data_IF_446518131514
#
_entry.id   IF_446518131514
#
_cell.length_a   1.000
_cell.length_b   1.000
_cell.length_c   1.000
_cell.angle_alpha   90.00
_cell.angle_beta   90.00
_cell.angle_gamma   90.00
#
_symmetry.space_group_name_H-M   'P 1'
#
loop_
_entity.id
_entity.type
_entity.pdbx_description
1 polymer ?
#
# COMPACT_ATOMS: atom_id res chain seq x y z
N UNK A 1 13.65 3.12 13.32
CA UNK A 1 12.97 3.52 11.75
C UNK A 1 14.50 2.38 11.35
N UNK A 2 15.34 2.60 11.07
CA UNK A 2 16.03 1.63 10.48
C UNK A 2 15.88 0.14 10.63
N UNK A 3 16.03 -0.14 11.93
CA UNK A 3 15.95 -1.50 12.37
C UNK A 3 14.79 -2.01 12.19
N UNK A 4 13.18 -1.37 12.49
CA UNK A 4 12.34 -1.67 11.92
C UNK A 4 12.42 -2.13 10.61
N UNK A 5 12.63 -1.05 9.04
CA UNK A 5 12.59 -1.01 7.99
C UNK A 5 13.02 -2.70 7.57
N UNK A 6 14.57 -2.73 8.07
CA UNK A 6 15.14 -3.72 7.84
C UNK A 6 14.69 -5.34 7.99
N UNK A 7 13.79 -5.33 9.17
CA UNK A 7 13.22 -6.49 9.41
C UNK A 7 11.73 -6.38 8.78
N UNK A 8 11.07 -5.36 8.45
CA UNK A 8 9.20 -5.55 7.82
C UNK A 8 9.37 -5.82 6.40
N UNK A 9 10.65 -4.87 6.02
CA UNK A 9 10.65 -4.93 4.52
C UNK A 9 11.05 -6.03 3.92
N UNK A 10 12.00 -7.32 4.24
CA UNK A 10 11.75 -8.69 3.25
C UNK A 10 10.52 -9.71 3.75
N UNK A 11 10.00 -9.09 5.34
CA UNK A 11 8.89 -9.90 5.55
C UNK A 11 7.81 -9.55 4.53
N UNK A 12 7.70 -8.19 4.12
CA UNK A 12 6.17 -7.94 3.66
C UNK A 12 5.94 -8.31 2.34
N UNK A 13 7.70 -8.34 1.62
CA UNK A 13 8.18 -8.98 0.32
C UNK A 13 7.71 -10.46 0.10
N UNK A 14 7.78 -11.26 1.18
CA UNK A 14 8.15 -12.40 1.46
C UNK A 14 6.35 -13.08 0.85
N UNK A 15 5.88 -12.23 2.02
CA UNK A 15 4.48 -12.54 2.26
C UNK A 15 3.44 -12.14 1.12
N UNK A 16 4.39 -11.09 0.56
CA UNK A 16 3.68 -10.57 -0.75
C UNK A 16 3.93 -11.56 -2.13
N UNK A 17 4.98 -12.02 -1.84
CA UNK A 17 5.18 -13.16 -3.22
C UNK A 17 4.65 -14.61 -2.78
N UNK A 18 4.18 -14.57 -1.89
CA UNK A 18 3.42 -16.07 -1.16
C UNK A 18 2.01 -15.89 -1.66
N UNK A 19 1.43 -14.90 -1.24
CA UNK A 19 -0.30 -14.22 -1.99
C UNK A 19 -0.02 -14.37 -3.24
N UNK A 20 0.80 -13.60 -3.82
CA UNK A 20 0.52 -13.45 -5.49
C UNK A 20 0.86 -15.01 -6.03
N UNK A 21 1.12 -15.57 -5.51
CA UNK A 21 1.36 -17.72 -6.08
C UNK A 21 0.08 -18.22 -5.84
N UNK A 22 -0.63 -17.66 -4.84
CA UNK A 22 -1.53 -18.43 -4.24
C UNK A 22 -2.89 -17.82 -4.94
N UNK A 23 -2.94 -16.59 -5.13
CA UNK A 23 -3.57 -15.93 -5.89
C UNK A 23 -3.81 -15.90 -7.51
N UNK A 24 -2.61 -16.55 -8.03
CA UNK A 24 -2.33 -16.69 -9.65
C UNK A 24 -3.13 -17.90 -9.58
N UNK A 25 -2.78 -18.82 -8.69
CA UNK A 25 -3.16 -20.67 -8.63
C UNK A 25 -4.59 -20.52 -8.86
N UNK A 26 -5.55 -19.67 -8.60
CA UNK A 26 -6.83 -19.53 -8.27
C UNK A 26 -7.88 -20.71 -9.49
N UNK A 27 -8.75 -21.08 -10.03
CA UNK A 27 -9.53 -21.30 -10.68
C UNK A 27 -9.95 -19.83 -11.11
N UNK A 28 -9.69 -20.00 -12.57
CA UNK A 28 -10.24 -18.54 -12.88
C UNK A 28 -9.20 -17.21 -12.98
N UNK A 29 -8.33 -17.38 -12.34
CA UNK A 29 -6.87 -16.14 -12.23
C UNK A 29 -6.16 -15.91 -13.15
N UNK A 30 -6.52 -16.84 -14.69
CA UNK A 30 -6.08 -16.49 -15.84
C UNK A 30 -5.94 -15.72 -16.56
N UNK A 31 -7.72 -15.31 -16.21
CA UNK A 31 -8.09 -14.14 -17.23
C UNK A 31 -7.98 -12.74 -16.19
N UNK A 32 -7.97 -12.80 -15.08
CA UNK A 32 -6.88 -11.31 -14.36
C UNK A 32 -5.45 -11.23 -14.54
N UNK A 33 -4.74 -11.86 -15.18
CA UNK A 33 -3.44 -12.19 -15.34
C UNK A 33 -3.77 -11.49 -16.49
N UNK A 34 -4.24 -12.03 -17.42
CA UNK A 34 -4.97 -11.47 -19.33
C UNK A 34 -5.54 -9.56 -18.86
N UNK A 35 -5.94 -9.36 -18.14
CA UNK A 35 -6.48 -8.25 -18.00
C UNK A 35 -5.16 -7.45 -17.58
N UNK A 36 -4.36 -7.65 -16.78
CA UNK A 36 -3.57 -7.17 -16.05
C UNK A 36 -2.13 -6.78 -17.44
N UNK A 37 -2.09 -7.87 -18.13
CA UNK A 37 -1.20 -7.63 -19.44
C UNK A 37 -1.25 -7.27 -20.55
N UNK A 38 -3.05 -7.34 -20.56
CA UNK A 38 -3.23 -7.20 -22.43
C UNK A 38 -3.31 -6.10 -22.79
N UNK A 39 -2.57 -5.06 -23.15
CA UNK A 39 -2.88 -3.67 -23.16
C UNK A 39 -4.08 -3.67 -24.62
N UNK A 40 -5.15 -2.81 -24.14
CA UNK A 40 -5.88 -1.95 -24.91
C UNK A 40 -5.82 -0.53 -25.05
N UNK A 41 -5.35 -0.71 -26.21
CA UNK A 41 -4.92 1.44 -26.60
C UNK A 41 -5.64 1.94 -27.15
N UNK A 42 -6.94 1.06 -27.59
CA UNK A 42 -8.29 2.16 -27.97
C UNK A 42 -8.67 2.96 -26.74
N UNK A 43 -8.28 2.36 -25.26
CA UNK A 43 -8.99 2.90 -23.91
C UNK A 43 -7.83 4.57 -23.49
N UNK A 44 -6.70 4.17 -24.31
CA UNK A 44 -5.75 5.41 -23.62
C UNK A 44 -5.86 6.70 -24.20
N UNK A 45 -6.60 7.51 -23.26
CA UNK A 45 -6.83 8.93 -23.50
C UNK A 45 -6.07 10.02 -22.81
N UNK A 46 -6.29 10.98 -23.08
CA UNK A 46 -5.25 12.09 -22.22
C UNK A 46 -5.63 12.49 -20.59
N UNK A 47 -6.88 11.67 -20.77
CA UNK A 47 -7.53 11.73 -19.14
C UNK A 47 -6.81 10.43 -18.71
N UNK A 48 -6.88 9.41 -19.47
CA UNK A 48 -6.10 8.13 -18.62
C UNK A 48 -4.43 8.56 -18.18
N UNK A 49 -3.56 9.25 -19.21
CA UNK A 49 -2.45 9.74 -19.26
C UNK A 49 -2.20 10.53 -17.83
N UNK A 50 -3.07 11.45 -17.75
CA UNK A 50 -2.92 12.24 -16.32
C UNK A 50 -3.11 11.67 -14.80
N UNK A 51 -4.30 10.70 -14.65
CA UNK A 51 -4.55 9.76 -14.21
C UNK A 51 -3.24 8.87 -13.58
N UNK A 52 -2.48 8.73 -14.63
CA UNK A 52 -1.71 7.82 -14.45
C UNK A 52 -0.19 8.38 -13.74
N UNK A 53 -0.15 9.45 -14.46
CA UNK A 53 1.17 10.75 -14.02
C UNK A 53 0.46 10.90 -12.24
N UNK A 54 -0.92 11.26 -12.18
CA UNK A 54 -1.43 11.37 -10.29
C UNK A 54 -0.83 10.09 -9.95
N UNK A 55 -1.05 9.31 -10.54
CA UNK A 55 -1.44 8.07 -9.05
C UNK A 55 0.97 7.65 -9.32
N UNK A 56 1.57 8.12 -9.89
CA UNK A 56 3.17 7.99 -9.95
C UNK A 56 3.28 8.85 -9.46
N UNK A 57 3.08 10.26 -9.16
CA UNK A 57 3.36 11.66 -8.20
C UNK A 57 2.78 10.58 -6.57
N UNK A 58 1.69 10.13 -6.70
CA UNK A 58 1.28 9.83 -5.07
C UNK A 58 2.25 8.44 -4.81
N UNK A 59 2.46 7.61 -5.74
CA UNK A 59 2.79 6.22 -4.66
C UNK A 59 4.19 6.90 -4.96
N UNK A 60 5.10 7.18 -5.38
CA UNK A 60 6.53 7.63 -5.36
C UNK A 60 6.77 8.44 -3.88
N UNK A 61 5.28 9.03 -3.16
CA UNK A 61 5.44 10.26 -2.32
C UNK A 61 6.23 11.90 -2.35
N UNK A 62 5.72 11.79 -4.15
CA UNK A 62 6.21 13.31 -4.18
C UNK A 62 5.35 14.42 -3.78
N UNK A 63 4.17 13.80 -3.79
CA UNK A 63 2.58 15.29 -3.13
C UNK A 63 3.17 15.50 -1.66
N UNK A 64 2.99 14.14 -0.66
CA UNK A 64 3.68 14.73 0.48
C UNK A 64 5.13 15.25 0.98
N UNK A 65 5.84 14.99 0.13
CA UNK A 65 7.28 15.57 0.20
C UNK A 65 8.22 14.35 1.43
N UNK A 66 7.83 13.30 1.00
CA UNK A 66 8.47 11.97 1.75
C UNK A 66 9.42 12.02 1.62
N UNK A 67 9.96 11.96 -0.26
CA UNK A 67 11.15 11.84 -0.76
C UNK A 67 12.55 12.84 -0.06
N UNK A 68 11.79 14.67 -0.08
CA UNK A 68 12.57 15.65 0.23
C UNK A 68 12.60 15.36 1.59
N UNK A 69 12.25 15.00 2.51
CA UNK A 69 12.56 14.63 3.95
C UNK A 69 13.38 13.25 3.87
N UNK A 70 13.27 12.60 3.05
CA UNK A 70 13.98 11.08 3.32
C UNK A 70 15.64 11.37 2.57
N UNK A 71 15.50 12.63 1.49
CA UNK A 71 16.37 13.07 0.99
C UNK A 71 17.85 14.07 1.40
N UNK A 72 17.22 14.51 2.68
CA UNK A 72 17.29 15.64 3.52
C UNK A 72 18.28 14.59 4.30
N UNK A 73 18.33 13.70 4.41
CA UNK A 73 19.29 12.74 5.43
C UNK A 73 20.36 11.62 4.26
N UNK A 74 20.44 11.59 3.32
CA UNK A 74 21.27 11.37 2.73
C UNK A 74 22.92 12.11 2.68
N UNK A 75 23.52 11.05 2.71
CA UNK A 75 25.31 11.45 2.54
C UNK A 75 25.35 12.17 1.50
N UNK A 76 26.39 13.29 1.41
CA UNK A 76 27.19 14.13 0.25
C UNK A 76 27.69 13.42 -1.18
N UNK A 77 27.88 12.07 -0.55
CA UNK A 77 28.39 11.11 -1.22
C UNK A 77 27.67 10.26 -2.80
N UNK A 78 25.92 10.10 -1.72
CA UNK A 78 24.63 9.40 -2.45
C UNK A 78 24.38 9.95 -3.63
N UNK A 79 24.59 9.37 -4.71
CA UNK A 79 24.15 9.47 -5.93
C UNK A 79 22.30 9.20 -5.99
N UNK A 80 22.29 10.89 -6.49
CA UNK A 80 20.52 11.24 -6.28
C UNK A 80 20.03 10.08 -7.74
N UNK A 81 20.67 10.22 -8.28
CA UNK A 81 19.60 10.12 -9.68
C UNK A 81 19.78 8.16 -9.80
N UNK A 82 20.97 7.88 -9.45
CA UNK A 82 20.45 6.18 -9.32
C UNK A 82 19.40 5.76 -8.37
N UNK A 83 19.25 6.54 -7.30
CA UNK A 83 18.54 6.48 -5.95
C UNK A 83 17.17 6.16 -6.28
N UNK A 84 16.49 7.69 -7.07
CA UNK A 84 15.92 8.09 -7.90
C UNK A 84 15.01 6.93 -8.63
N UNK A 85 16.06 6.26 -10.12
CA UNK A 85 15.66 5.39 -10.30
C UNK A 85 15.36 4.01 -9.96
N UNK A 86 16.10 3.65 -8.68
CA UNK A 86 16.05 1.91 -8.15
C UNK A 86 14.26 2.52 -7.20
N UNK A 87 14.43 3.34 -6.98
CA UNK A 87 13.09 4.07 -6.03
C UNK A 87 11.86 3.83 -7.35
N UNK A 88 12.07 3.99 -8.27
CA UNK A 88 11.04 4.19 -9.56
C UNK A 88 10.94 2.82 -9.70
N UNK A 89 11.49 1.90 -10.02
CA UNK A 89 12.06 0.81 -10.62
C UNK A 89 11.18 -0.09 -9.63
N UNK A 90 11.54 -0.15 -8.37
CA UNK A 90 11.13 -1.09 -7.34
C UNK A 90 9.95 -1.14 -7.06
N UNK A 91 9.26 0.03 -7.09
CA UNK A 91 7.84 0.94 -6.70
C UNK A 91 6.63 -0.24 -8.16
N UNK A 92 7.52 -0.02 -9.62
CA UNK A 92 6.62 -0.24 -10.55
C UNK A 92 6.70 -2.00 -10.51
N UNK A 93 7.91 -2.42 -9.93
CA UNK A 93 7.45 -3.96 -9.66
C UNK A 93 6.47 -4.41 -8.70
N UNK A 94 6.57 -3.70 -7.63
CA UNK A 94 5.66 -4.25 -6.39
C UNK A 94 3.94 -3.83 -6.65
N UNK A 95 4.05 -2.61 -7.74
CA UNK A 95 2.99 -2.34 -8.24
C UNK A 95 2.30 -3.44 -9.34
N UNK A 96 2.95 -4.23 -9.81
CA UNK A 96 2.53 -5.22 -10.90
C UNK A 96 2.74 -6.53 -10.27
N UNK A 97 2.86 -6.96 -8.99
CA UNK A 97 2.73 -8.18 -8.23
C UNK A 97 1.46 -7.13 -7.31
N UNK A 98 1.46 -6.26 -6.73
CA UNK A 98 0.14 -6.26 -6.17
C UNK A 98 -1.33 -6.23 -7.43
N UNK A 99 -0.78 -6.19 -8.25
CA UNK A 99 -1.70 -6.62 -9.47
C UNK A 99 -2.11 -7.92 -9.50
N UNK A 100 -0.87 -8.80 -9.94
CA UNK A 100 -1.14 -10.12 -10.05
C UNK A 100 -1.73 -10.67 -9.08
N UNK A 101 -1.46 -9.87 -7.40
CA UNK A 101 -2.46 -10.45 -6.53
C UNK A 101 -3.86 -10.68 -6.30
N UNK A 102 -4.07 -9.16 -6.35
CA UNK A 102 -5.63 -8.54 -6.70
C UNK A 102 -6.48 -9.46 -8.00
N UNK A 103 -5.86 -9.41 -8.93
CA UNK A 103 -7.08 -9.21 -10.17
C UNK A 103 -7.10 -10.72 -10.65
N UNK A 104 -6.23 -11.45 -10.20
CA UNK A 104 -6.86 -13.10 -9.92
C UNK A 104 -7.29 -13.59 -9.35
N UNK A 105 -7.25 -13.04 -8.01
CA UNK A 105 -8.15 -13.03 -6.77
C UNK A 105 -9.69 -12.64 -7.57
N UNK A 106 -10.07 -11.34 -7.93
CA UNK A 106 -11.33 -10.36 -7.85
C UNK A 106 -11.75 -11.33 -9.28
N UNK A 107 -11.17 -11.75 -10.38
CA UNK A 107 -12.01 -12.45 -11.42
C UNK A 107 -11.96 -13.76 -11.37
N UNK A 108 -11.52 -14.95 -10.29
CA UNK A 108 -12.05 -16.22 -9.74
C UNK A 108 -13.39 -16.44 -9.09
N UNK A 109 -13.46 -15.25 -8.62
CA UNK A 109 -15.27 -14.79 -8.13
C UNK A 109 -15.59 -14.57 -8.56
N UNK A 110 -15.63 -13.81 -9.70
CA UNK A 110 -16.59 -12.67 -10.62
C UNK A 110 -16.74 -11.35 -9.67
N UNK A 111 -15.70 -10.87 -9.07
CA UNK A 111 -15.89 -9.26 -8.41
C UNK A 111 -15.22 -8.37 -9.22
N UNK A 112 -16.15 -7.62 -9.76
CA UNK A 112 -15.94 -6.41 -10.62
C UNK A 112 -14.01 -5.65 -9.56
N UNK A 113 -13.02 -5.50 -10.41
CA UNK A 113 -11.81 -4.43 -9.82
C UNK A 113 -12.20 -3.34 -9.29
N UNK A 114 -13.49 -2.72 -10.07
CA UNK A 114 -13.59 -1.10 -9.54
C UNK A 114 -14.19 -0.90 -8.20
N UNK A 115 -14.69 -1.77 -7.51
CA UNK A 115 -15.11 -1.90 -6.04
C UNK A 115 -14.25 -1.35 -5.48
N UNK A 116 -13.36 -0.75 -5.37
CA UNK A 116 -12.57 0.78 -4.48
C UNK A 116 -12.41 -0.47 -3.34
N UNK A 117 -12.20 0.20 -2.01
CA UNK A 117 -11.30 -0.17 -0.83
C UNK A 117 -12.35 -1.53 -0.31
N UNK A 118 -13.29 -1.37 -0.61
CA UNK A 118 -13.78 -2.70 -0.10
C UNK A 118 -13.69 -4.07 -1.01
N UNK A 119 -12.70 -3.77 -1.99
CA UNK A 119 -12.50 -5.18 -2.42
C UNK A 119 -11.54 -5.38 -1.41
N UNK A 120 -10.43 -4.66 -1.21
CA UNK A 120 -9.16 -5.63 -0.44
C UNK A 120 -9.46 -5.15 0.58
N UNK A 121 -10.30 -4.57 1.74
CA UNK A 121 -10.25 -5.11 3.28
C UNK A 121 -11.71 -6.51 3.40
N UNK A 122 -12.73 -6.28 2.58
CA UNK A 122 -13.84 -7.24 2.94
C UNK A 122 -14.03 -8.16 1.42
N UNK A 123 -13.39 -8.05 0.53
CA UNK A 123 -14.20 -8.86 -0.49
C UNK A 123 -12.29 -10.18 -0.94
N UNK A 124 -11.38 -9.20 -0.56
CA UNK A 124 -10.41 -10.61 -1.02
C UNK A 124 -10.18 -11.60 0.01
N UNK A 125 -9.94 -11.17 1.15
CA UNK A 125 -10.05 -12.01 3.02
C UNK A 125 -10.90 -13.39 1.97
N UNK A 126 -12.27 -12.74 1.78
CA UNK A 126 -13.58 -13.58 1.98
C UNK A 126 -13.46 -14.61 0.59
N UNK A 127 -13.20 -13.92 -0.82
CA UNK A 127 -12.46 -14.66 -1.46
C UNK A 127 -11.14 -15.75 -1.40
N UNK A 128 -10.25 -16.09 -0.79
CA UNK A 128 -9.53 -16.89 -0.41
C UNK A 128 -9.90 -17.93 -0.03
N UNK A 129 -11.02 -17.44 1.14
CA UNK A 129 -11.57 -18.72 2.16
C UNK A 129 -12.84 -19.52 1.19
N UNK A 130 -13.58 -18.73 -0.04
CA UNK A 130 -13.91 -19.66 -1.08
C UNK A 130 -12.79 -20.33 -1.68
N UNK A 131 -12.12 -19.59 -2.26
CA UNK A 131 -11.49 -20.45 -3.65
C UNK A 131 -10.85 -21.58 -2.98
N UNK A 132 -10.90 -21.87 -1.95
CA UNK A 132 -9.66 -22.50 -1.70
C UNK A 132 -11.02 -24.12 -0.23
N UNK A 133 -12.18 -23.17 -0.71
CA UNK A 133 -13.37 -24.36 0.05
C UNK A 133 -12.63 -25.55 0.41
N UNK A 134 -12.32 -26.67 -0.69
CA UNK A 134 -11.74 -28.06 -0.77
C UNK A 134 -10.69 -28.09 0.36
N UNK A 135 -10.19 -26.91 1.11
CA UNK A 135 -9.15 -27.01 2.04
C UNK A 135 -9.13 -25.99 2.80
N UNK A 136 -10.39 -25.87 3.73
CA UNK A 136 -10.47 -24.57 4.74
C UNK A 136 -9.67 -24.11 5.60
N UNK A 137 -8.57 -24.41 6.05
CA UNK A 137 -6.94 -24.36 6.56
C UNK A 137 -6.80 -23.26 5.56
N UNK A 138 -6.28 -23.86 4.44
CA UNK A 138 -5.34 -23.14 3.47
C UNK A 138 -6.06 -21.93 3.01
N UNK A 139 -7.21 -21.70 3.14
CA UNK A 139 -8.32 -20.51 2.56
C UNK A 139 -7.95 -19.35 3.93
N UNK A 140 -8.38 -19.80 5.23
CA UNK A 140 -8.03 -19.45 6.31
C UNK A 140 -7.05 -18.44 6.58
N UNK A 141 -5.83 -19.84 6.48
CA UNK A 141 -4.11 -19.02 6.52
C UNK A 141 -3.79 -18.23 5.30
N UNK A 142 -4.38 -18.10 4.10
CA UNK A 142 -3.76 -17.39 3.20
C UNK A 142 -4.89 -15.86 3.47
N UNK A 143 -5.61 -15.82 3.83
CA UNK A 143 -6.91 -14.75 4.23
C UNK A 143 -6.15 -14.09 5.60
N UNK A 144 -5.30 -15.08 6.49
CA UNK A 144 -4.77 -14.37 7.61
C UNK A 144 -3.29 -13.57 6.73
N UNK A 145 -2.79 -14.13 6.40
CA UNK A 145 -1.09 -13.99 5.60
C UNK A 145 -1.27 -12.70 4.85
N UNK A 146 -2.96 -12.61 4.12
CA UNK A 146 -2.86 -11.16 3.36
C UNK A 146 -3.08 -9.94 4.42
N UNK A 147 -4.13 -10.59 5.30
CA UNK A 147 -4.56 -9.09 6.44
C UNK A 147 -2.73 -8.52 7.37
N UNK A 148 -2.58 -9.27 7.19
CA UNK A 148 -0.73 -9.29 7.91
C UNK A 148 -0.01 -8.53 6.97
N UNK A 149 0.09 -8.82 5.53
CA UNK A 149 0.63 -8.05 5.22
C UNK A 149 0.47 -6.92 4.67
N UNK A 150 -1.04 -6.37 4.81
CA UNK A 150 -2.03 -5.05 4.65
C UNK A 150 -1.51 -4.16 6.17
N UNK A 151 -1.43 -4.81 6.94
CA UNK A 151 -1.08 -4.25 8.09
C UNK A 151 0.20 -4.03 8.57
N UNK A 152 1.07 -4.95 8.30
CA UNK A 152 2.66 -4.20 8.25
C UNK A 152 2.69 -3.33 6.56
N UNK A 153 2.03 -2.93 6.01
CA UNK A 153 2.33 -2.10 4.54
C UNK A 153 1.60 -0.78 5.46
N UNK A 154 0.17 -1.10 5.82
CA UNK A 154 0.30 0.25 6.88
C UNK A 154 0.93 0.49 7.58
N UNK A 155 1.73 0.13 8.45
CA UNK A 155 2.54 0.48 9.23
C UNK A 155 3.89 1.22 9.11
N UNK A 156 4.35 0.61 8.07
CA UNK A 156 5.44 1.37 7.19
C UNK A 156 5.16 2.70 6.39
N UNK A 157 4.22 2.59 6.19
CA UNK A 157 3.48 4.16 5.13
C UNK A 157 3.18 5.20 6.74
N UNK A 158 2.46 4.76 7.59
CA UNK A 158 2.41 5.55 8.55
C UNK A 158 3.64 5.89 9.02
N UNK A 159 4.63 4.89 9.61
CA UNK A 159 6.00 5.46 10.09
C UNK A 159 6.60 6.95 9.16
N UNK A 160 6.57 6.27 7.50
CA UNK A 160 6.91 7.24 6.59
C UNK A 160 6.13 8.88 6.95
N UNK A 161 4.98 8.88 6.80
CA UNK A 161 4.43 10.19 6.88
C UNK A 161 4.41 10.84 8.17
N UNK A 162 4.60 10.22 9.26
CA UNK A 162 4.88 10.55 10.62
C UNK A 162 6.16 11.28 10.68
N UNK A 163 7.03 10.33 10.06
CA UNK A 163 8.60 11.20 10.08
C UNK A 163 8.39 12.26 9.25
N UNK A 164 8.18 13.03 8.41
CA UNK A 164 7.39 14.13 7.60
C UNK A 164 7.10 15.07 8.16
N UNK A 165 6.21 15.08 9.55
CA UNK A 165 5.20 15.67 10.13
C UNK A 165 5.88 16.11 11.18
N UNK A 166 6.80 15.40 11.85
CA UNK A 166 7.85 15.08 13.02
C UNK A 166 9.16 15.70 12.30
N UNK A 167 9.71 16.13 11.24
CA UNK A 167 10.77 16.79 10.48
C UNK A 167 10.70 17.98 10.66
N UNK A 168 9.38 18.65 10.16
CA UNK A 168 8.59 19.70 10.02
C UNK A 168 8.96 20.86 11.12
N UNK A 169 8.11 20.04 12.15
CA UNK A 169 7.80 20.31 14.03
C UNK A 169 9.51 20.65 14.34
N UNK A 170 10.61 19.88 14.01
CA UNK A 170 11.66 20.31 15.20
C UNK A 170 12.14 21.25 14.17
N UNK A 171 12.06 21.60 12.94
CA UNK A 171 12.87 22.55 11.81
C UNK A 171 12.16 23.90 12.48
N UNK A 172 11.06 23.78 12.16
CA UNK A 172 10.20 25.53 12.46
C UNK A 172 9.83 25.73 14.15
N UNK A 173 9.82 24.79 15.09
CA UNK A 173 9.47 24.97 16.13
C UNK A 173 10.63 24.70 17.43
N UNK A 174 11.86 24.26 16.70
CA UNK A 174 12.94 24.09 17.67
C UNK A 174 12.53 22.89 19.27
N UNK A 175 11.21 22.56 19.02
CA UNK A 175 11.08 20.93 19.58
C UNK A 175 11.98 20.22 19.60
N UNK A 176 12.20 19.42 20.26
CA UNK A 176 12.82 18.31 20.33
C UNK A 176 12.33 17.10 19.55
N UNK A 177 13.17 16.20 19.03
CA UNK A 177 12.70 15.17 18.65
C UNK A 177 11.97 14.03 18.65
N UNK A 178 11.60 14.01 20.35
CA UNK A 178 10.80 13.02 21.40
C UNK A 178 9.28 13.92 21.24
N UNK A 179 9.28 14.78 21.35
CA UNK A 179 8.38 15.63 22.02
C UNK A 179 7.54 16.31 20.61
N UNK A 180 8.10 16.65 19.51
CA UNK A 180 7.69 16.64 18.12
C UNK A 180 7.05 15.87 17.97
N UNK A 181 7.60 14.02 18.06
CA UNK A 181 7.27 12.94 17.48
C UNK A 181 5.88 12.63 18.45
N UNK A 182 5.55 12.90 19.95
CA UNK A 182 4.77 12.77 20.68
C UNK A 182 3.64 13.45 20.44
N UNK A 183 3.75 14.67 19.78
CA UNK A 183 2.62 15.75 19.46
C UNK A 183 2.03 15.61 18.68
N UNK A 184 2.86 15.03 17.43
CA UNK A 184 2.28 14.64 16.13
C UNK A 184 1.25 13.41 15.86
N UNK A 185 1.98 11.93 17.26
CA UNK A 185 1.25 10.61 17.25
C UNK A 185 -0.17 11.55 18.05
N UNK A 186 -0.42 12.49 19.50
CA UNK A 186 -1.51 12.81 19.93
C UNK A 186 -2.81 13.09 18.72
N UNK A 187 -1.82 14.09 17.89
CA UNK A 187 -3.12 14.91 17.02
C UNK A 187 -3.53 13.98 16.17
N UNK A 188 -2.49 13.05 15.86
CA UNK A 188 -3.14 12.13 14.65
C UNK A 188 -3.90 11.11 15.09
N UNK A 189 -3.76 10.83 16.33
CA UNK A 189 -4.70 9.88 17.04
C UNK A 189 -5.89 10.54 17.91
N UNK A 190 -5.67 11.73 17.93
CA UNK A 190 -7.52 12.55 18.27
C UNK A 190 -8.21 12.72 17.12
N UNK A 191 -7.85 12.71 15.66
CA UNK A 191 -8.46 13.04 14.25
C UNK A 191 -8.57 12.03 14.19
N UNK A 192 -7.53 10.81 14.18
CA UNK A 192 -7.79 9.30 13.62
C UNK A 192 -9.24 8.52 14.57
N UNK A 193 -9.19 9.19 15.61
CA UNK A 193 -10.53 8.91 16.56
C UNK A 193 -12.01 9.14 15.89
N UNK A 194 -11.70 10.53 15.68
CA UNK A 194 -13.44 11.03 15.07
C UNK A 194 -13.33 10.40 13.95
N UNK A 195 -12.64 10.75 12.65
CA UNK A 195 -12.89 9.38 11.61
C UNK A 195 -13.55 8.10 11.61
N UNK A 196 -12.81 7.58 13.14
CA UNK A 196 -13.81 6.44 13.32
C UNK A 196 -14.50 6.15 13.58
N UNK A 197 -15.36 7.11 14.36
CA UNK A 197 -16.72 7.43 14.95
C UNK A 197 -17.39 7.98 13.87
N UNK A 198 -16.91 8.94 13.14
CA UNK A 198 -17.72 9.46 11.88
C UNK A 198 -18.02 7.81 10.94
N UNK A 199 -17.20 7.01 10.49
CA UNK A 199 -17.39 5.27 9.65
C UNK A 199 -17.97 4.65 10.77
N UNK A 200 -18.11 4.94 12.11
CA UNK A 200 -18.83 3.83 13.04
C UNK A 200 -20.80 4.47 12.95
N UNK A 201 -20.69 5.10 12.37
CA UNK A 201 -22.83 5.50 11.90
C UNK A 201 -23.48 6.58 13.18
N UNK A 202 -22.33 7.42 13.55
CA UNK A 202 -23.22 8.37 13.97
C UNK A 202 -23.50 9.92 13.17
N UNK A 203 -24.41 9.71 12.90
CA UNK A 203 -24.72 10.92 11.46
C UNK A 203 -24.29 12.50 11.77
N UNK A 204 -24.14 12.82 12.47
CA UNK A 204 -23.49 13.93 13.01
C UNK A 204 -21.83 14.40 12.68
N UNK A 205 -21.83 13.24 12.19
CA UNK A 205 -19.91 13.50 12.09
C UNK A 205 -20.06 12.72 10.64
N UNK A 206 -20.55 12.24 9.97
CA UNK A 206 -20.74 12.13 8.41
C UNK A 206 -21.13 13.39 7.40
#
# INVERSE_FOLDING_TARGET
>A
IEKASKALMPTLFLLLLVVVVCSCLLPGGAAGIEFLFKPDFSKVTGSVFLAAMGQAFYSLGLSMGCICTFASYFSRETNLLKSAVNIAVIDTIIAILAGLMIFPAAFSVGVSPDSGPSLIFITLPNVFQQAFAGVPLLGTVVAVMFSMLLSLAAITSLISLHEVSTAFLCEETRLDRKNAARLVTVVCSVIGAFCSLSLGGRAWLS
#
